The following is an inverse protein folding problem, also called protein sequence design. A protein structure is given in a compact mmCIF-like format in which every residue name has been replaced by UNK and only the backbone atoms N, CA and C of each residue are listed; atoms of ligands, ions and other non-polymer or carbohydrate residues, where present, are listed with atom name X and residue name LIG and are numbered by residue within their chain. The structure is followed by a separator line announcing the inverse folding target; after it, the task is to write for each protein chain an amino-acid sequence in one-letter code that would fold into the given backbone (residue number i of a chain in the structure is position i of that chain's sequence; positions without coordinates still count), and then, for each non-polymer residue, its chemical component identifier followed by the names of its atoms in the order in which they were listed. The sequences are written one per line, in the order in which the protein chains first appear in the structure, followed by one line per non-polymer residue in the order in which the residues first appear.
data_IF_368163751957
#
_entry.id   IF_368163751957
#
_cell.length_a   1.000
_cell.length_b   1.000
_cell.length_c   1.000
_cell.angle_alpha   90.00
_cell.angle_beta   90.00
_cell.angle_gamma   90.00
#
_symmetry.space_group_name_H-M   'P 1'
#
loop_
_entity.id
_entity.type
_entity.pdbx_description
1 polymer ?
#
# COMPACT_ATOMS: atom_id res chain seq x y z
N UNK A 1 -24.00 -15.64 0.54
CA UNK A 1 -22.41 -15.11 0.50
C UNK A 1 -21.22 -15.63 1.47
N UNK A 2 -20.50 -16.83 0.98
CA UNK A 2 -19.80 -17.58 1.63
C UNK A 2 -18.72 -16.92 2.34
N UNK A 3 -18.07 -17.08 3.29
CA UNK A 3 -17.13 -16.47 4.44
C UNK A 3 -15.83 -16.18 3.35
N UNK A 4 -15.66 -16.25 2.05
CA UNK A 4 -14.53 -16.17 1.81
C UNK A 4 -14.63 -15.89 0.27
N UNK A 5 -16.02 -15.13 -0.25
CA UNK A 5 -16.62 -14.46 -1.22
C UNK A 5 -15.79 -12.64 -1.41
N UNK A 6 -15.34 -13.00 -2.45
CA UNK A 6 -14.69 -11.76 -2.80
C UNK A 6 -15.14 -10.59 -3.33
N UNK A 7 -15.06 -9.24 -2.58
CA UNK A 7 -15.75 -7.95 -3.16
C UNK A 7 -13.94 -7.05 -3.98
N UNK A 8 -14.49 -7.64 -5.58
CA UNK A 8 -13.00 -7.11 -6.16
C UNK A 8 -13.16 -5.33 -6.55
N UNK A 9 -12.55 -4.50 -5.88
CA UNK A 9 -12.98 -3.51 -5.99
C UNK A 9 -11.59 -2.49 -7.23
N UNK A 10 -12.06 -2.39 -8.18
CA UNK A 10 -11.31 -1.52 -9.27
C UNK A 10 -11.68 -0.55 -9.08
N UNK A 11 -10.12 0.65 -9.38
CA UNK A 11 -10.19 2.38 -9.16
C UNK A 11 -9.67 2.50 -10.81
N UNK A 12 -10.60 3.05 -11.70
CA UNK A 12 -9.89 3.66 -12.22
C UNK A 12 -9.93 5.33 -12.89
N UNK A 13 -9.42 5.78 -13.71
CA UNK A 13 -8.81 7.27 -14.43
C UNK A 13 -7.75 6.68 -15.63
N UNK A 14 -8.95 6.95 -16.45
CA UNK A 14 -8.24 6.72 -17.79
C UNK A 14 -7.74 5.90 -18.48
N UNK A 15 -8.05 4.79 -18.05
CA UNK A 15 -7.73 3.27 -18.09
C UNK A 15 -7.94 2.37 -19.39
N UNK A 16 -8.73 2.86 -20.42
CA UNK A 16 -9.45 2.40 -21.00
C UNK A 16 -8.54 1.39 -21.39
N UNK A 17 -7.33 1.64 -21.94
CA UNK A 17 -6.31 0.58 -22.71
C UNK A 17 -5.68 -0.62 -21.90
N UNK A 18 -6.21 -0.82 -20.95
CA UNK A 18 -6.06 -1.51 -19.67
C UNK A 18 -6.95 -3.03 -19.23
N UNK A 19 -8.05 -2.30 -19.38
CA UNK A 19 -9.80 -2.93 -18.73
C UNK A 19 -9.73 -4.32 -19.69
N UNK A 20 -9.56 -4.53 -20.84
CA UNK A 20 -9.72 -5.78 -21.58
C UNK A 20 -8.75 -6.86 -21.10
N UNK A 21 -7.30 -6.36 -20.99
CA UNK A 21 -6.51 -7.65 -20.07
C UNK A 21 -7.01 -7.78 -19.10
N UNK A 22 -7.40 -7.01 -17.62
CA UNK A 22 -7.88 -6.88 -16.57
C UNK A 22 -9.08 -8.08 -16.42
N UNK A 23 -9.91 -7.87 -17.75
CA UNK A 23 -11.02 -8.37 -17.50
C UNK A 23 -11.10 -9.98 -18.30
N UNK A 24 -10.53 -9.99 -19.21
CA UNK A 24 -10.00 -11.23 -19.93
C UNK A 24 -9.98 -12.33 -18.61
N UNK A 25 -8.75 -11.59 -17.53
CA UNK A 25 -7.80 -12.35 -16.72
C UNK A 25 -8.86 -12.67 -15.16
N UNK A 26 -9.33 -11.60 -15.11
CA UNK A 26 -10.07 -11.60 -13.75
C UNK A 26 -11.64 -12.13 -13.91
N UNK A 27 -12.11 -12.05 -14.75
CA UNK A 27 -14.08 -12.30 -14.87
C UNK A 27 -14.19 -13.89 -15.13
N UNK A 28 -13.35 -15.12 -15.52
CA UNK A 28 -13.24 -16.41 -15.56
C UNK A 28 -13.10 -16.67 -14.01
N UNK A 29 -12.24 -16.10 -13.04
CA UNK A 29 -11.71 -16.46 -12.01
C UNK A 29 -12.81 -16.17 -10.41
N UNK A 30 -14.06 -15.39 -11.44
CA UNK A 30 -15.03 -14.89 -10.27
C UNK A 30 -15.69 -16.16 -10.17
N UNK A 31 -16.21 -16.30 -8.79
CA UNK A 31 -17.17 -17.39 -8.00
C UNK A 31 -18.48 -16.64 -8.46
N UNK A 32 -19.83 -17.99 -8.31
CA UNK A 32 -21.30 -16.45 -8.22
C UNK A 32 -21.56 -15.90 -7.11
N UNK A 33 -20.79 -15.70 -6.02
CA UNK A 33 -21.43 -14.82 -5.20
C UNK A 33 -19.89 -13.72 -4.51
N UNK A 34 -19.32 -13.55 -5.75
CA UNK A 34 -18.13 -12.54 -5.96
C UNK A 34 -18.87 -11.15 -6.34
N UNK A 35 -18.50 -10.15 -5.85
CA UNK A 35 -18.81 -9.15 -6.13
C UNK A 35 -17.53 -7.91 -6.91
N UNK A 36 -18.00 -7.33 -8.22
CA UNK A 36 -16.74 -6.82 -9.18
C UNK A 36 -17.14 -5.52 -9.14
N UNK A 37 -16.46 -4.37 -8.54
CA UNK A 37 -16.73 -2.70 -8.61
C UNK A 37 -16.60 -2.07 -8.91
N UNK A 38 -16.41 -1.36 -9.77
CA UNK A 38 -15.60 -0.74 -10.75
C UNK A 38 -16.25 0.80 -10.34
N UNK A 39 -15.03 1.14 -10.05
CA UNK A 39 -15.11 2.93 -9.29
C UNK A 39 -14.53 3.47 -10.10
N UNK A 40 -15.17 4.61 -11.13
CA UNK A 40 -14.25 5.30 -12.39
C UNK A 40 -14.23 6.52 -11.64
N UNK A 41 -12.86 7.64 -11.82
CA UNK A 41 -12.48 9.25 -10.84
C UNK A 41 -13.02 9.91 -12.27
N UNK A 42 -13.94 9.80 -12.34
CA UNK A 42 -13.88 11.05 -13.31
C UNK A 42 -13.31 11.01 -15.05
N UNK A 43 -12.83 9.70 -15.24
CA UNK A 43 -12.32 9.61 -16.58
C UNK A 43 -13.15 10.57 -17.66
N UNK A 44 -12.13 10.46 -18.48
CA UNK A 44 -12.03 11.41 -19.98
C UNK A 44 -12.62 10.69 -21.58
N UNK A 45 -11.63 9.63 -21.50
CA UNK A 45 -11.92 8.48 -22.17
C UNK A 45 -12.66 7.54 -22.34
N UNK A 46 -12.60 6.19 -23.21
CA UNK A 46 -13.62 4.74 -23.20
C UNK A 46 -13.52 4.12 -21.82
N UNK A 47 -13.33 5.03 -20.67
CA UNK A 47 -13.17 3.89 -19.67
C UNK A 47 -14.30 3.34 -18.90
N UNK A 48 -15.15 4.21 -18.96
CA UNK A 48 -16.82 4.12 -18.12
C UNK A 48 -17.24 3.31 -19.37
N UNK A 49 -17.40 3.14 -20.76
CA UNK A 49 -17.79 2.18 -21.69
C UNK A 49 -17.08 0.79 -21.52
N UNK A 50 -16.10 0.77 -21.34
CA UNK A 50 -15.51 -0.42 -21.37
C UNK A 50 -15.50 -1.44 -20.01
N UNK A 51 -15.14 -0.70 -18.97
CA UNK A 51 -15.65 -0.85 -17.18
C UNK A 51 -16.93 -1.63 -17.41
N UNK A 52 -18.45 -1.52 -18.32
CA UNK A 52 -19.75 -1.31 -18.06
C UNK A 52 -19.68 -2.92 -19.17
N UNK A 53 -18.69 -3.35 -20.06
CA UNK A 53 -18.45 -4.43 -21.12
C UNK A 53 -17.93 -5.83 -20.31
N UNK A 54 -17.48 -5.64 -18.89
CA UNK A 54 -16.82 -6.43 -18.27
C UNK A 54 -17.28 -7.46 -17.77
N UNK A 55 -19.27 -7.24 -17.83
CA UNK A 55 -19.82 -8.26 -17.91
C UNK A 55 -20.95 -7.86 -17.03
N UNK A 56 -22.41 -8.73 -17.28
CA UNK A 56 -23.06 -7.69 -16.70
C UNK A 56 -23.10 -8.14 -14.92
N UNK A 57 -22.19 -8.84 -14.16
CA UNK A 57 -21.90 -8.59 -12.61
C UNK A 57 -21.26 -7.42 -12.06
N UNK A 58 -20.26 -6.70 -13.47
CA UNK A 58 -19.36 -5.50 -12.91
C UNK A 58 -20.78 -4.43 -12.78
N UNK A 59 -20.47 -3.99 -11.74
CA UNK A 59 -21.20 -2.62 -10.77
C UNK A 59 -20.51 -1.19 -11.50
N UNK A 60 -20.71 -0.52 -11.88
CA UNK A 60 -19.54 0.25 -12.66
C UNK A 60 -19.99 1.92 -11.67
N UNK A 61 -19.82 2.66 -10.64
CA UNK A 61 -19.93 3.73 -10.19
C UNK A 61 -19.13 5.09 -10.67
N UNK A 62 -19.58 6.12 -11.52
CA UNK A 62 -18.86 7.41 -12.12
C UNK A 62 -18.95 7.94 -10.35
N UNK A 63 -17.74 8.49 -10.64
CA UNK A 63 -17.63 9.97 -9.55
C UNK A 63 -17.12 11.08 -10.79
N UNK A 64 -17.87 12.19 -10.35
CA UNK A 64 -17.96 13.97 -10.60
C UNK A 64 -16.64 14.32 -10.54
N UNK A 65 -15.25 13.89 -9.75
CA UNK A 65 -13.83 14.65 -9.99
C UNK A 65 -13.50 12.84 -9.14
N UNK A 66 -12.11 13.29 -9.71
CA UNK A 66 -10.98 12.41 -9.78
C UNK A 66 -10.50 12.53 -7.64
N UNK A 67 -10.86 11.83 -7.04
CA UNK A 67 -10.70 11.92 -5.01
C UNK A 67 -10.02 11.19 -5.38
N UNK A 68 -9.30 10.37 -6.30
CA UNK A 68 -7.90 9.39 -5.54
C UNK A 68 -7.80 8.20 -5.99
N UNK A 69 -6.99 7.03 -5.37
CA UNK A 69 -7.24 6.04 -5.18
C UNK A 69 -7.81 5.47 -4.08
N UNK A 70 -7.29 5.99 -3.27
CA UNK A 70 -8.13 5.52 -1.66
C UNK A 70 -9.68 6.03 -1.41
N UNK A 71 -9.82 7.08 -1.72
CA UNK A 71 -11.24 7.51 -1.95
C UNK A 71 -12.35 6.62 -3.23
N UNK A 72 -11.74 6.14 -3.67
CA UNK A 72 -11.93 5.39 -4.97
C UNK A 72 -12.30 4.04 -4.10
N UNK A 73 -11.55 3.41 -3.76
CA UNK A 73 -11.14 1.95 -3.43
C UNK A 73 -12.30 2.16 -1.83
N UNK A 74 -12.66 3.09 -0.83
CA UNK A 74 -13.67 3.16 -0.12
C UNK A 74 -14.69 3.60 -0.63
N UNK A 75 -14.99 3.69 -2.24
CA UNK A 75 -16.39 4.01 -2.68
C UNK A 75 -16.84 2.42 -2.93
N UNK A 76 -16.03 1.97 -3.90
CA UNK A 76 -16.26 0.44 -3.70
C UNK A 76 -16.30 -0.70 -2.88
N UNK A 77 -16.08 -0.01 -1.96
CA UNK A 77 -15.79 -1.08 -1.01
C UNK A 77 -17.55 -0.76 0.35
N UNK A 78 -18.18 0.89 -0.13
CA UNK A 78 -19.09 0.63 0.67
C UNK A 78 -20.25 0.10 -0.26
N UNK A 79 -19.83 -0.42 -1.68
CA UNK A 79 -21.09 -0.33 -2.91
C UNK A 79 -20.91 -2.06 -2.66
N UNK A 80 -20.21 -2.93 -1.95
CA UNK A 80 -20.24 -4.47 -1.86
C UNK A 80 -20.42 -4.88 -0.68
N UNK A 81 -20.64 -6.24 -0.24
CA UNK A 81 -20.81 -6.57 1.18
C UNK A 81 -20.21 -7.71 1.59
N UNK A 82 -19.54 -8.58 0.12
CA UNK A 82 -18.46 -9.89 0.27
C UNK A 82 -17.01 -9.47 1.32
N UNK A 83 -16.97 -10.38 2.34
CA UNK A 83 -16.42 -10.61 3.75
C UNK A 83 -15.14 -10.47 3.54
N UNK A 84 -14.33 -10.44 1.93
CA UNK A 84 -13.18 -10.37 1.74
C UNK A 84 -12.98 -9.28 0.50
N UNK A 85 -12.18 -8.44 0.73
CA UNK A 85 -12.19 -7.22 -0.30
C UNK A 85 -10.82 -7.22 -0.93
N UNK A 86 -11.22 -7.54 -1.82
CA UNK A 86 -9.51 -6.94 -3.19
C UNK A 86 -10.04 -6.18 -3.91
N UNK A 87 -9.15 -5.00 -3.59
CA UNK A 87 -8.45 -3.71 -4.59
C UNK A 87 -7.49 -4.01 -5.80
N UNK A 88 -7.59 -3.57 -6.35
CA UNK A 88 -7.02 -4.01 -7.63
C UNK A 88 -7.00 -3.05 -8.74
N UNK A 89 -5.55 -2.56 -9.14
CA UNK A 89 -5.31 -1.75 -10.04
C UNK A 89 -5.80 -2.44 -11.33
N UNK A 90 -6.47 -1.12 -12.19
CA UNK A 90 -6.78 -1.27 -13.75
C UNK A 90 -5.83 -1.97 -14.62
N UNK A 91 -4.66 -1.78 -14.27
CA UNK A 91 -3.28 -2.47 -15.26
C UNK A 91 -2.68 -3.34 -14.72
N UNK A 92 -3.29 -4.39 -14.07
CA UNK A 92 -3.14 -6.01 -13.58
C UNK A 92 -3.75 -6.74 -14.17
N UNK A 93 -2.42 -8.09 -14.79
CA UNK A 93 -3.06 -9.02 -15.34
C UNK A 93 -3.23 -9.89 -14.16
N UNK A 94 -4.13 -11.21 -13.85
CA UNK A 94 -4.70 -12.26 -13.00
C UNK A 94 -3.73 -13.57 -13.54
N UNK A 95 -3.03 -14.21 -12.85
CA UNK A 95 -2.39 -15.56 -13.47
C UNK A 95 -3.54 -16.42 -12.53
N UNK A 96 -3.89 -17.64 -13.61
CA UNK A 96 -4.75 -18.71 -13.61
C UNK A 96 -4.95 -19.22 -12.22
N UNK A 97 -5.85 -19.40 -11.09
CA UNK A 97 -6.08 -19.63 -10.10
C UNK A 97 -5.53 -18.35 -9.30
N UNK A 98 -5.13 -17.62 -9.46
CA UNK A 98 -4.50 -16.12 -8.80
C UNK A 98 -6.26 -16.18 -7.32
N UNK A 99 -6.80 -16.14 -7.48
CA UNK A 99 -8.18 -15.72 -6.59
C UNK A 99 -8.56 -16.70 -5.85
N UNK A 100 -8.36 -18.03 -6.07
CA UNK A 100 -8.48 -19.24 -5.73
C UNK A 100 -7.82 -19.35 -4.57
N UNK A 101 -6.00 -19.10 -5.11
CA UNK A 101 -4.69 -19.25 -3.62
C UNK A 101 -5.16 -18.09 -2.62
N UNK A 102 -5.92 -16.18 -3.15
CA UNK A 102 -5.94 -15.45 -1.97
C UNK A 102 -6.95 -15.84 -1.43
N UNK A 103 -8.01 -16.41 -1.38
CA UNK A 103 -8.87 -17.15 -0.54
C UNK A 103 -8.67 -17.83 0.20
N UNK A 104 -7.65 -18.96 -0.24
CA UNK A 104 -7.24 -20.11 0.93
C UNK A 104 -6.17 -19.35 1.96
N UNK A 105 -5.84 -18.22 1.60
CA UNK A 105 -5.39 -17.49 2.58
C UNK A 105 -5.93 -17.09 4.01
N UNK A 106 -7.48 -16.83 3.39
CA UNK A 106 -8.44 -16.25 4.44
C UNK A 106 -8.90 -17.61 5.41
N UNK A 107 -8.51 -19.02 5.28
CA UNK A 107 -8.76 -20.23 5.91
C UNK A 107 -7.02 -20.26 6.97
N UNK A 108 -6.58 -20.40 5.90
CA UNK A 108 -5.15 -20.82 6.43
C UNK A 108 -4.48 -19.97 7.48
N UNK A 109 -4.73 -18.65 7.45
CA UNK A 109 -4.31 -17.67 8.21
C UNK A 109 -5.68 -15.99 8.58
N UNK A 110 -6.40 -16.83 9.70
CA UNK A 110 -6.87 -16.42 10.68
C UNK A 110 -6.75 -14.99 11.10
N UNK A 111 -5.20 -15.24 11.57
CA UNK A 111 -4.80 -13.84 11.70
C UNK A 111 -4.07 -12.70 10.93
N UNK A 112 -3.98 -13.33 9.65
CA UNK A 112 -3.98 -12.66 8.81
C UNK A 112 -5.04 -11.20 8.48
N UNK A 113 -4.51 -10.17 8.47
CA UNK A 113 -6.19 -8.65 8.50
C UNK A 113 -6.40 -8.44 6.91
N UNK A 114 -4.70 -8.58 5.96
CA UNK A 114 -3.94 -8.40 4.91
C UNK A 114 -3.42 -9.00 4.18
N UNK A 115 -3.04 -9.29 2.94
CA UNK A 115 -2.46 -9.67 2.00
C UNK A 115 -2.74 -9.27 0.67
N UNK A 116 -1.41 -9.81 -0.03
CA UNK A 116 -1.02 -9.60 -1.33
C UNK A 116 -0.62 -10.55 -2.09
N UNK A 117 -0.82 -10.93 -3.28
CA UNK A 117 -0.27 -11.79 -4.52
C UNK A 117 1.09 -11.58 -4.50
N UNK A 118 2.27 -12.48 -4.97
CA UNK A 118 3.43 -11.65 -5.91
C UNK A 118 3.07 -10.81 -6.67
N UNK A 119 3.34 -9.23 -6.88
CA UNK A 119 3.12 -8.55 -8.10
C UNK A 119 4.52 -8.72 -8.88
N UNK A 120 3.92 -8.98 -10.44
CA UNK A 120 5.25 -9.43 -11.61
C UNK A 120 5.22 -7.89 -12.53
N UNK A 121 6.43 -8.00 -13.11
CA UNK A 121 6.71 -6.98 -14.02
C UNK A 121 5.97 -7.40 -15.17
N UNK A 122 5.83 -7.01 -16.53
CA UNK A 122 5.71 -7.88 -17.93
C UNK A 122 6.84 -8.63 -17.81
N UNK A 123 8.21 -8.15 -17.54
CA UNK A 123 9.26 -8.92 -18.02
C UNK A 123 9.78 -10.42 -17.16
N UNK A 124 8.83 -10.52 -16.45
CA UNK A 124 8.62 -11.97 -15.45
C UNK A 124 9.60 -11.60 -14.18
N UNK A 125 9.92 -10.36 -14.35
CA UNK A 125 10.87 -10.01 -12.87
C UNK A 125 9.23 -9.25 -11.30
N UNK A 126 10.05 -9.81 -10.63
CA UNK A 126 9.11 -9.09 -9.25
C UNK A 126 8.88 -7.46 -9.24
N UNK A 127 7.98 -7.10 -9.72
CA UNK A 127 7.63 -5.77 -9.08
C UNK A 127 7.41 -5.01 -7.78
N UNK A 128 6.95 -6.18 -6.61
CA UNK A 128 6.53 -6.07 -4.94
C UNK A 128 6.04 -7.66 -4.66
N UNK A 129 6.89 -8.08 -3.92
CA UNK A 129 6.73 -9.16 -2.84
C UNK A 129 6.70 -8.87 -1.53
N UNK A 130 5.44 -7.97 -1.18
CA UNK A 130 5.33 -6.98 -0.10
C UNK A 130 5.99 -6.10 0.00
N UNK A 131 5.52 -5.47 1.01
CA UNK A 131 5.77 -4.07 1.05
C UNK A 131 7.03 -4.15 2.39
N UNK A 132 8.14 -3.04 1.87
CA UNK A 132 9.27 -2.52 3.39
C UNK A 132 8.99 -1.56 3.66
N UNK A 133 9.40 -0.87 5.21
CA UNK A 133 9.50 -0.04 5.77
C UNK A 133 10.66 0.32 6.28
N UNK A 134 11.17 1.55 5.76
CA UNK A 134 12.24 1.67 6.75
C UNK A 134 12.29 2.59 7.89
N UNK A 135 12.88 2.32 8.97
CA UNK A 135 12.89 3.35 10.00
C UNK A 135 12.52 4.71 10.35
N UNK A 136 12.94 5.39 9.26
CA UNK A 136 12.52 6.69 9.00
C UNK A 136 11.49 7.31 8.01
N UNK A 137 10.61 5.93 7.93
CA UNK A 137 8.59 5.81 7.33
C UNK A 137 9.04 5.66 5.57
N UNK A 138 10.12 5.51 5.18
CA UNK A 138 10.35 5.24 4.12
C UNK A 138 10.19 4.11 3.20
N UNK A 139 8.76 4.00 2.47
CA UNK A 139 8.41 2.59 2.04
C UNK A 139 8.55 2.13 0.51
N UNK A 140 8.57 1.06 0.26
CA UNK A 140 9.28 0.82 -1.00
C UNK A 140 8.19 -1.06 -1.46
N UNK A 141 8.48 -1.17 -2.36
CA UNK A 141 8.21 -2.52 -2.89
C UNK A 141 9.55 -3.23 -3.17
N UNK A 142 9.25 -4.64 -2.05
CA UNK A 142 10.34 -5.47 -1.55
C UNK A 142 10.47 -6.33 -2.97
N UNK A 143 11.26 -6.33 -2.85
CA UNK A 143 12.44 -7.48 -3.88
C UNK A 143 12.20 -6.93 -5.32
N UNK A 144 11.62 -5.61 -5.75
CA UNK A 144 11.36 -4.75 -7.05
C UNK A 144 12.65 -5.42 -7.74
N UNK A 145 12.49 -6.03 -9.11
CA UNK A 145 13.45 -5.78 -10.07
C UNK A 145 14.47 -6.97 -10.02
N UNK A 146 14.32 -8.12 -8.63
CA UNK A 146 14.57 -9.36 -9.09
C UNK A 146 13.63 -10.50 -9.56
N UNK A 147 14.61 -11.28 -10.21
CA UNK A 147 14.10 -12.81 -10.90
C UNK A 147 12.89 -13.34 -9.86
N UNK A 148 11.95 -13.76 -10.63
CA UNK A 148 11.31 -14.79 -9.32
C UNK A 148 11.60 -15.89 -9.55
N UNK A 149 12.62 -16.89 -9.50
CA UNK A 149 13.27 -17.94 -8.66
C UNK A 149 14.08 -17.83 -7.29
N UNK A 150 14.06 -16.66 -6.74
CA UNK A 150 13.66 -16.29 -5.78
C UNK A 150 12.64 -16.42 -4.81
N UNK A 151 11.31 -16.29 -5.08
CA UNK A 151 10.50 -16.03 -4.12
C UNK A 151 9.80 -17.30 -3.26
N UNK A 152 9.28 -16.99 -2.43
CA UNK A 152 9.09 -18.41 -1.12
C UNK A 152 8.51 -18.94 -2.18
N UNK A 153 8.34 -20.37 -1.74
CA UNK A 153 7.33 -21.13 -1.70
C UNK A 153 6.05 -21.52 -0.49
N UNK A 154 5.66 -20.93 0.23
CA UNK A 154 4.75 -20.76 1.04
C UNK A 154 4.60 -19.05 1.87
N UNK A 155 3.46 -18.94 2.40
CA UNK A 155 2.75 -17.57 2.81
C UNK A 155 4.04 -16.98 3.92
N UNK A 156 4.37 -15.73 3.70
CA UNK A 156 4.82 -15.27 4.96
C UNK A 156 4.62 -13.56 5.58
N UNK A 157 5.26 -13.22 6.35
CA UNK A 157 4.56 -11.90 6.86
C UNK A 157 5.50 -10.74 5.86
N UNK A 158 4.97 -9.22 5.74
CA UNK A 158 5.40 -8.09 4.87
C UNK A 158 5.11 -6.75 5.81
N UNK A 159 5.92 -5.61 5.73
CA UNK A 159 5.48 -5.02 7.01
C UNK A 159 4.05 -4.42 6.12
N UNK A 160 3.77 -4.23 4.86
CA UNK A 160 2.19 -3.67 4.14
C UNK A 160 2.37 -4.98 2.81
N UNK A 161 1.14 -4.60 2.59
CA UNK A 161 0.58 -5.41 1.20
C UNK A 161 0.15 -4.31 0.28
N UNK A 162 0.29 -4.04 -0.61
CA UNK A 162 0.24 -3.45 -1.93
C UNK A 162 -0.76 -3.08 -2.45
N UNK A 163 -1.24 -2.02 -2.43
CA UNK A 163 -2.50 -1.16 -3.07
C UNK A 163 -2.77 -1.85 -4.58
N UNK A 164 -1.49 -2.32 -5.43
CA UNK A 164 -1.78 -2.75 -6.91
C UNK A 164 -2.52 -4.12 -6.37
N UNK A 165 -3.02 -4.81 -5.65
CA UNK A 165 -3.31 -5.64 -5.67
C UNK A 165 -3.41 -6.39 -4.31
N UNK A 166 -4.49 -5.99 -3.49
CA UNK A 166 -4.60 -5.71 -2.10
C UNK A 166 -5.45 -6.81 -1.71
N UNK A 167 -5.70 -7.52 -1.03
CA UNK A 167 -6.56 -8.31 -0.40
C UNK A 167 -6.80 -7.45 1.34
N UNK A 168 -7.89 -8.23 1.63
CA UNK A 168 -8.10 -7.30 3.31
C UNK A 168 -9.74 -7.72 3.67
N UNK A 169 -9.18 -8.25 4.73
CA UNK A 169 -10.51 -8.47 5.55
C UNK A 169 -11.92 -7.38 5.42
N UNK A 170 -13.09 -7.57 5.66
CA UNK A 170 -14.08 -6.41 5.90
C UNK A 170 -13.69 -5.70 7.26
N UNK A 171 -14.00 -6.84 8.11
CA UNK A 171 -14.30 -6.34 9.23
C UNK A 171 -13.03 -5.19 10.18
N UNK A 172 -11.92 -5.42 9.46
CA UNK A 172 -10.58 -5.29 9.68
C UNK A 172 -10.15 -4.07 9.25
N UNK A 173 -10.71 -3.75 7.72
CA UNK A 173 -11.23 -2.42 7.10
C UNK A 173 -12.00 -2.19 7.97
N UNK A 174 -12.88 -2.22 8.49
CA UNK A 174 -14.14 -1.28 9.20
C UNK A 174 -13.57 -0.78 10.39
N UNK A 175 -12.91 -1.88 11.76
CA UNK A 175 -12.42 -1.76 12.63
C UNK A 175 -11.55 -0.30 12.54
N UNK A 176 -10.33 -0.25 11.36
CA UNK A 176 -9.44 0.77 11.56
C UNK A 176 -9.30 1.98 10.71
N UNK A 177 -10.93 1.52 9.85
CA UNK A 177 -11.37 2.87 8.92
C UNK A 177 -10.94 3.10 7.46
N UNK A 178 -9.81 1.85 6.79
CA UNK A 178 -9.83 1.59 5.93
C UNK A 178 -8.17 2.12 5.12
N UNK A 179 -8.28 2.62 3.91
CA UNK A 179 -7.45 3.80 3.55
C UNK A 179 -7.90 5.06 3.51
N UNK A 180 -6.81 5.76 3.69
CA UNK A 180 -7.16 7.75 3.96
C UNK A 180 -7.16 8.24 2.86
N UNK A 181 -8.32 8.90 2.45
CA UNK A 181 -8.57 9.79 1.53
C UNK A 181 -7.84 10.65 1.69
N UNK A 182 -7.50 11.66 2.67
CA UNK A 182 -6.72 12.72 2.25
C UNK A 182 -5.22 12.01 1.67
N UNK A 183 -4.68 10.80 1.39
CA UNK A 183 -3.75 10.66 0.68
C UNK A 183 -3.80 10.91 -0.89
N UNK A 184 -4.91 10.47 -1.70
CA UNK A 184 -4.88 10.59 -2.65
C UNK A 184 -4.43 9.48 -3.57
N UNK A 185 -3.24 9.45 -3.58
CA UNK A 185 -2.07 8.45 -3.37
C UNK A 185 -1.05 8.46 -3.09
N UNK A 186 -0.22 7.15 -3.07
CA UNK A 186 0.96 6.66 -2.33
C UNK A 186 0.85 6.85 -0.46
N UNK A 187 1.12 5.50 -0.19
CA UNK A 187 1.69 5.26 0.72
C UNK A 187 0.36 5.21 2.03
N UNK A 188 -0.89 5.50 1.26
CA UNK A 188 -2.31 4.59 2.06
C UNK A 188 -2.60 3.06 2.31
N UNK A 189 -1.63 2.42 1.42
CA UNK A 189 -1.34 0.66 1.45
C UNK A 189 -0.32 0.50 2.84
N UNK A 190 0.63 1.61 2.66
CA UNK A 190 1.66 1.59 3.92
C UNK A 190 1.10 1.82 5.42
N UNK A 191 0.30 3.06 5.61
CA UNK A 191 -0.43 3.36 6.30
C UNK A 191 -1.29 2.28 6.79
N UNK A 192 -1.84 1.64 5.97
CA UNK A 192 -3.31 0.74 6.58
C UNK A 192 -2.06 -0.61 7.10
N UNK A 193 -1.51 -0.80 6.29
CA UNK A 193 0.04 -1.93 6.97
C UNK A 193 -0.16 -1.74 8.12
N UNK A 194 0.68 -0.64 8.40
CA UNK A 194 1.37 0.13 9.89
C UNK A 194 -0.05 0.33 10.72
N UNK A 195 -0.78 0.40 10.56
CA UNK A 195 -2.21 0.24 11.51
C UNK A 195 -2.54 -1.03 12.06
N UNK A 196 -2.68 -1.89 10.73
CA UNK A 196 -2.88 -3.49 11.04
C UNK A 196 -1.92 -3.81 12.36
N UNK A 197 -0.55 -3.85 11.96
CA UNK A 197 0.45 -4.11 13.10
C UNK A 197 0.00 -3.54 14.32
N UNK A 198 -0.15 -1.95 14.05
CA UNK A 198 0.03 -1.64 15.56
C UNK A 198 -2.01 -2.55 16.38
N UNK A 199 -2.95 -2.85 15.74
CA UNK A 199 -3.77 -3.56 16.44
C UNK A 199 -3.38 -4.96 16.45
N UNK A 200 -2.15 -5.58 16.42
CA UNK A 200 -2.04 -6.84 16.39
C UNK A 200 -2.61 -7.93 15.65
N UNK A 201 -2.64 -7.52 14.64
CA UNK A 201 -3.15 -7.89 13.48
C UNK A 201 -1.65 -8.36 12.13
N UNK A 202 -1.83 -9.19 11.57
CA UNK A 202 -0.75 -9.45 10.54
C UNK A 202 -0.77 -9.07 9.40
N UNK A 203 -0.20 -9.21 8.29
CA UNK A 203 -0.06 -8.65 6.99
C UNK A 203 1.03 -9.25 6.13
N UNK A 204 0.59 -9.81 5.07
CA UNK A 204 1.49 -10.99 4.02
C UNK A 204 1.57 -10.77 2.68
N UNK A 205 2.04 -12.19 2.29
CA UNK A 205 2.21 -12.24 0.92
C UNK A 205 1.87 -13.98 0.36
N UNK A 206 0.92 -13.90 -0.37
CA UNK A 206 0.61 -15.07 -0.92
C UNK A 206 1.66 -15.79 -2.61
N UNK A 207 2.87 -15.71 -2.10
CA UNK A 207 3.48 -16.15 -3.60
C UNK A 207 3.33 -16.76 -4.36
N UNK A 208 2.58 -17.67 -4.41
CA UNK A 208 1.98 -18.60 -5.35
C UNK A 208 1.01 -17.86 -6.37
N UNK A 209 -0.06 -17.24 -6.01
CA UNK A 209 -0.90 -16.15 -6.36
C UNK A 209 -0.30 -15.31 -6.85
N UNK A 210 -0.48 -14.89 -8.42
CA UNK A 210 0.99 -14.42 -9.40
C UNK A 210 -0.70 -12.69 -9.87
N UNK A 211 0.11 -11.88 -9.94
CA UNK A 211 -0.66 -10.87 -10.51
C UNK A 211 0.41 -10.45 -11.33
N UNK A 212 0.41 -9.60 -12.75
CA UNK A 212 1.04 -8.99 -13.52
C UNK A 212 0.93 -7.46 -13.34
N UNK A 213 1.52 -6.90 -13.28
CA UNK A 213 0.95 -5.22 -13.37
C UNK A 213 2.37 -4.45 -14.16
N UNK A 214 1.78 -3.87 -15.10
CA UNK A 214 2.58 -2.65 -15.77
C UNK A 214 3.08 -1.33 -15.53
N UNK A 215 3.87 -1.60 -14.42
CA UNK A 215 3.82 -0.34 -13.40
C UNK A 215 5.20 0.75 -13.77
N UNK A 216 5.64 1.79 -14.47
CA UNK A 216 6.36 2.54 -14.70
C UNK A 216 6.97 3.65 -13.49
N UNK A 217 8.19 3.65 -12.66
CA UNK A 217 7.56 4.47 -11.79
C UNK A 217 8.38 5.96 -12.53
N UNK A 218 7.07 7.04 -11.73
CA UNK A 218 7.21 8.01 -12.38
C UNK A 218 8.05 8.84 -11.04
N UNK A 219 9.07 9.70 -12.46
CA UNK A 219 9.51 11.01 -11.41
C UNK A 219 8.97 12.54 -11.22
N UNK A 220 8.11 12.47 -11.61
CA UNK A 220 7.20 13.71 -11.22
C UNK A 220 7.45 14.29 -9.94
N UNK A 221 7.22 15.76 -10.01
CA UNK A 221 6.92 16.78 -9.15
C UNK A 221 5.87 16.27 -8.04
N UNK A 222 4.96 16.25 -8.76
CA UNK A 222 3.39 15.59 -8.03
C UNK A 222 3.57 14.18 -7.03
N UNK A 223 4.27 13.33 -7.39
CA UNK A 223 4.76 12.22 -7.02
C UNK A 223 5.36 12.35 -5.47
N UNK A 224 6.56 13.16 -5.67
CA UNK A 224 7.52 13.25 -4.32
C UNK A 224 6.69 14.14 -3.73
N UNK A 225 6.11 15.28 -4.04
CA UNK A 225 5.27 15.55 -2.98
C UNK A 225 4.12 14.85 -2.17
N UNK A 226 3.34 14.12 -3.00
CA UNK A 226 2.56 13.06 -2.28
C UNK A 226 3.37 12.05 -1.37
N UNK A 227 4.52 11.43 -1.76
CA UNK A 227 5.00 10.67 -1.17
C UNK A 227 5.96 11.19 -0.08
N UNK A 228 6.25 12.68 -0.01
CA UNK A 228 6.82 12.93 1.54
C UNK A 228 5.94 13.46 2.31
N UNK A 229 4.86 14.07 2.00
CA UNK A 229 3.36 14.33 2.58
C UNK A 229 3.06 13.45 3.23
N UNK A 230 2.71 12.58 2.47
CA UNK A 230 1.73 11.27 3.44
C UNK A 230 2.80 10.06 4.13
N UNK A 231 4.44 10.16 3.88
CA UNK A 231 5.38 10.02 5.00
C UNK A 231 5.03 10.40 6.46
N UNK A 232 5.12 11.43 6.29
CA UNK A 232 5.22 12.53 7.14
C UNK A 232 3.90 12.29 8.00
N UNK A 233 2.43 12.08 7.11
CA UNK A 233 1.31 11.59 8.15
C UNK A 233 1.05 10.23 8.60
N UNK A 234 1.67 9.71 7.73
CA UNK A 234 1.95 8.34 8.70
C UNK A 234 3.09 7.94 9.71
N UNK A 235 3.76 8.68 9.52
CA UNK A 235 5.03 8.81 10.67
C UNK A 235 4.19 8.87 11.98
N UNK A 236 3.56 10.84 11.75
CA UNK A 236 3.25 10.96 13.02
C UNK A 236 1.90 10.07 13.43
N UNK A 237 0.99 9.75 12.56
CA UNK A 237 -0.12 8.75 13.04
C UNK A 237 0.28 7.41 13.76
N UNK A 238 0.83 6.87 12.87
CA UNK A 238 1.70 5.23 13.70
C UNK A 238 2.71 4.57 14.57
N UNK A 239 3.49 5.70 14.32
CA UNK A 239 4.67 5.50 15.25
C UNK A 239 4.31 5.94 16.62
N UNK A 240 4.53 4.61 17.94
CA UNK A 240 4.47 5.00 19.39
C UNK A 240 4.88 6.04 19.90
N UNK A 241 4.92 7.08 20.02
CA UNK A 241 5.74 8.43 20.57
C UNK A 241 7.16 8.05 21.40
N UNK A 242 7.75 6.60 22.03
CA UNK A 242 8.63 5.96 22.42
C UNK A 242 9.83 6.22 21.61
N UNK A 243 9.05 5.47 20.18
CA UNK A 243 9.99 5.16 18.96
C UNK A 243 9.83 6.82 18.13
N UNK A 244 9.08 7.38 18.10
CA UNK A 244 9.26 9.01 17.68
C UNK A 244 10.29 9.89 18.40
N UNK A 245 10.10 9.82 19.46
CA UNK A 245 11.40 9.98 20.59
C UNK A 245 12.71 9.67 20.22
N UNK A 246 12.52 8.41 20.34
CA UNK A 246 13.82 7.77 20.06
C UNK A 246 13.91 7.82 18.35
N UNK A 247 13.77 8.23 17.84
CA UNK A 247 13.74 8.16 15.85
C UNK A 247 14.51 9.81 16.11
N UNK A 248 14.18 10.64 16.57
CA UNK A 248 13.76 12.07 16.42
C UNK A 248 15.40 12.39 15.77
N UNK A 249 16.50 12.44 16.41
CA UNK A 249 17.72 12.82 15.61
C UNK A 249 17.95 12.44 13.95
N UNK A 250 17.80 11.18 13.95
CA UNK A 250 17.89 10.63 13.01
C UNK A 250 16.84 11.31 11.83
N UNK A 251 15.67 11.49 12.27
CA UNK A 251 14.55 11.85 11.58
C UNK A 251 15.07 13.87 10.88
N UNK A 252 15.90 14.34 12.03
CA UNK A 252 16.25 15.63 11.00
C UNK A 252 17.45 15.75 10.45
N UNK A 253 18.02 14.37 10.73
CA UNK A 253 19.56 14.42 9.73
C UNK A 253 19.05 13.50 8.95
N UNK A 254 17.98 12.84 8.01
CA UNK A 254 17.34 12.39 7.28
C UNK A 254 16.64 13.52 6.58
N UNK A 255 15.79 14.58 7.18
CA UNK A 255 15.04 15.52 6.59
C UNK A 255 16.24 16.73 5.75
N UNK A 256 17.39 17.07 6.99
CA UNK A 256 18.30 17.67 5.59
C UNK A 256 19.06 16.70 4.58
N UNK A 257 19.16 15.74 4.65
CA UNK A 257 20.01 14.81 3.41
C UNK A 257 18.79 15.08 2.48
N UNK A 258 17.13 14.92 2.91
CA UNK A 258 16.34 14.45 1.80
C UNK A 258 15.99 16.13 0.70
N UNK A 259 16.46 16.62 1.88
CA UNK A 259 16.21 18.78 1.10
C UNK A 259 17.61 18.54 0.28
N UNK A 260 18.60 18.32 0.73
CA UNK A 260 19.87 18.20 -0.32
C UNK A 260 19.33 17.36 -1.39
N UNK A 261 19.24 16.32 -1.10
CA UNK A 261 19.02 15.57 -2.49
C UNK A 261 17.96 16.68 -3.77
N UNK A 262 16.92 16.40 -2.71
CA UNK A 262 15.67 17.58 -4.03
C UNK A 262 16.09 18.76 -4.53
N UNK A 263 17.04 19.89 -3.21
CA UNK A 263 17.79 20.60 -4.79
C UNK A 263 18.94 20.14 -5.61
N UNK A 264 18.98 19.03 -5.26
CA UNK A 264 20.19 18.42 -6.61
C UNK A 264 19.19 17.73 -7.64
N UNK A 265 18.11 17.17 -7.40
CA UNK A 265 17.51 16.38 -8.39
C UNK A 265 16.16 17.01 -8.78
N UNK A 266 16.21 18.84 -8.31
CA UNK A 266 15.32 19.68 -9.19
C UNK A 266 13.88 19.66 -7.95
N UNK A 267 13.49 18.80 -7.43
CA UNK A 267 12.54 18.43 -6.92
C UNK A 267 11.66 19.16 -5.35
N UNK A 268 12.83 20.51 -4.94
CA UNK A 268 12.70 20.86 -4.24
C UNK A 268 12.08 22.02 -3.32
N UNK A 269 10.69 22.60 -4.72
CA UNK A 269 9.60 22.82 -4.60
C UNK A 269 9.01 21.79 -4.28
N UNK A 270 8.67 20.54 -5.03
CA UNK A 270 7.48 19.98 -4.61
C UNK A 270 7.81 19.16 -2.50
N UNK A 271 8.92 19.06 -2.68
CA UNK A 271 9.40 19.09 -0.94
C UNK A 271 8.95 20.10 0.38
N UNK A 272 9.34 21.31 -0.20
CA UNK A 272 9.32 22.47 1.12
C UNK A 272 7.40 22.64 0.70
N UNK A 273 6.58 22.65 -0.27
CA UNK A 273 5.09 22.23 -0.49
C UNK A 273 4.77 20.87 0.22
N UNK A 274 5.04 19.98 0.32
CA UNK A 274 5.15 18.97 1.41
C UNK A 274 4.92 19.29 2.64
N UNK A 275 6.26 19.64 3.06
CA UNK A 275 6.40 19.90 4.41
C UNK A 275 5.17 21.15 5.18
N UNK A 276 5.02 22.37 3.77
CA UNK A 276 3.83 22.96 4.50
C UNK A 276 2.57 22.36 4.73
N UNK A 277 2.23 21.50 3.21
CA UNK A 277 0.79 20.71 3.38
C UNK A 277 0.82 19.70 4.73
N UNK A 278 2.30 19.53 4.77
CA UNK A 278 1.82 18.75 6.49
C UNK A 278 1.62 19.27 7.92
N UNK A 279 2.65 20.57 7.90
CA UNK A 279 2.28 21.64 9.03
C UNK A 279 1.33 21.99 9.25
N UNK A 280 0.27 22.74 8.17
CA UNK A 280 -0.88 23.06 7.81
C UNK A 280 -2.17 21.55 8.74
N UNK A 281 -1.79 20.40 8.11
CA UNK A 281 -2.54 19.48 7.95
C UNK A 281 -1.95 18.51 9.57
N UNK A 282 -1.53 19.26 10.10
CA UNK A 282 -0.39 18.74 11.63
C UNK A 282 -2.42 18.28 12.26
N UNK A 283 -2.95 19.49 12.69
CA UNK A 283 -4.08 19.17 13.80
C UNK A 283 -4.53 17.93 13.39
N UNK A 284 -5.32 17.68 12.10
CA UNK A 284 -5.98 16.22 11.61
C UNK A 284 -5.27 15.24 12.05
N UNK A 285 -3.69 15.27 11.62
CA UNK A 285 -3.18 14.43 11.41
C UNK A 285 -2.87 13.74 13.43
N UNK A 286 -2.66 14.87 14.28
CA UNK A 286 -2.94 14.30 15.58
C UNK A 286 -4.24 14.04 16.10
N UNK A 287 -5.34 14.34 15.61
CA UNK A 287 -6.27 14.06 16.06
C UNK A 287 -6.64 12.34 15.40
N UNK A 288 -6.00 12.14 14.34
CA UNK A 288 -5.82 10.94 14.05
C UNK A 288 -5.02 10.11 14.93
N UNK A 289 -4.06 10.62 14.72
CA UNK A 289 -2.54 9.71 15.71
C UNK A 289 -3.80 8.96 17.06
N UNK A 290 -4.44 9.99 18.16
CA UNK A 290 -5.11 9.49 19.19
C UNK A 290 -6.34 8.65 18.66
N UNK A 291 -6.82 8.27 17.39
CA UNK A 291 -7.61 6.91 17.09
C UNK A 291 -6.63 5.81 16.78
N UNK A 292 -5.63 6.34 15.88
CA UNK A 292 -4.88 5.24 15.84
C UNK A 292 -4.20 4.53 17.41
N UNK A 293 -3.54 5.54 17.79
CA UNK A 293 -2.97 4.89 19.18
C UNK A 293 -4.01 4.32 20.33
N UNK A 294 -5.46 4.86 19.92
CA UNK A 294 -6.36 4.28 20.52
C UNK A 294 -6.38 2.74 20.41
N UNK A 295 -6.36 2.27 19.30
CA UNK A 295 -6.50 0.71 18.48
C UNK A 295 -5.22 0.04 19.03
N UNK A 296 -4.08 0.21 19.25
CA UNK A 296 -2.98 -0.22 19.41
C UNK A 296 -3.00 -1.27 20.36
N UNK A 297 -2.35 -2.56 20.05
CA UNK A 297 -2.43 -3.56 21.00
C UNK A 297 -0.83 -4.15 21.50
N UNK A 298 0.25 -3.70 20.60
CA UNK A 298 1.40 -3.82 20.48
C UNK A 298 2.74 -2.80 21.38
N UNK A 299 3.73 -3.06 22.31
CA UNK A 299 4.24 -2.46 22.30
C UNK A 299 5.58 -1.61 21.14
N UNK A 300 6.47 -0.80 21.72
CA UNK A 300 7.24 -0.01 20.52
C UNK A 300 8.38 -0.87 19.94
N UNK A 301 8.62 -2.02 20.63
CA UNK A 301 9.37 -2.72 20.04
C UNK A 301 8.98 -4.22 19.35
N UNK A 302 7.99 -4.36 19.68
CA UNK A 302 7.47 -5.03 18.67
C UNK A 302 6.95 -4.33 17.23
N UNK A 303 6.50 -3.22 17.17
CA UNK A 303 6.19 -2.41 16.03
C UNK A 303 7.72 -2.16 15.43
N UNK A 304 8.93 -1.89 16.22
CA UNK A 304 10.18 -1.82 15.20
C UNK A 304 10.44 -3.01 14.71
N UNK A 305 10.14 -4.07 15.00
CA UNK A 305 10.30 -5.38 14.52
C UNK A 305 9.95 -5.43 13.31
N UNK A 306 8.52 -4.26 12.85
CA UNK A 306 8.48 -4.31 11.41
C UNK A 306 9.20 -3.42 10.23
N UNK A 307 10.10 -2.82 10.79
CA UNK A 307 11.13 -1.70 10.39
C UNK A 307 12.23 -2.58 9.98
N UNK A 308 12.82 -1.66 8.75
CA UNK A 308 14.09 -1.97 8.34
C UNK A 308 15.22 -0.63 8.30
N UNK A 309 16.58 -1.29 8.65
CA UNK A 309 17.76 -0.11 8.49
C UNK A 309 18.10 0.03 7.24
N UNK A 310 18.19 -0.87 6.37
CA UNK A 310 18.40 -1.79 5.02
C UNK A 310 17.84 -0.93 3.89
N UNK A 311 18.15 -0.49 2.86
CA UNK A 311 17.47 0.54 2.13
C UNK A 311 17.91 -0.53 0.45
N UNK A 312 17.08 -0.98 0.43
CA UNK A 312 17.12 -2.75 -0.50
C UNK A 312 16.20 -2.24 -1.75
N UNK A 313 16.50 -1.36 -2.44
CA UNK A 313 15.11 -0.81 -3.78
C UNK A 313 15.94 -0.09 -4.93
N UNK A 314 15.80 -0.41 -6.28
CA UNK A 314 16.43 0.23 -6.85
C UNK A 314 16.28 1.42 -7.82
N UNK A 315 15.59 2.36 -6.65
CA UNK A 315 14.67 3.78 -6.74
C UNK A 315 15.26 4.20 -5.72
N UNK A 316 15.61 3.73 -4.54
CA UNK A 316 16.38 4.50 -3.52
C UNK A 316 17.79 4.06 -3.08
N UNK A 317 18.60 4.83 -3.44
CA UNK A 317 20.30 4.86 -2.84
C UNK A 317 20.61 5.33 -1.70
N UNK A 318 21.53 5.12 -0.59
CA UNK A 318 21.73 6.20 -0.04
C UNK A 318 23.51 6.01 0.41
N UNK A 319 23.98 7.32 0.24
CA UNK A 319 25.11 7.13 0.46
C UNK A 319 25.94 5.93 1.49
N UNK A 320 26.68 5.02 1.14
CA UNK A 320 27.17 3.86 2.40
C UNK A 320 27.52 3.99 3.36
N UNK A 321 28.16 5.19 3.99
CA UNK A 321 28.08 5.77 4.87
C UNK A 321 27.29 6.23 6.24
N UNK A 322 26.13 6.82 4.90
CA UNK A 322 24.82 6.93 5.98
C UNK A 322 24.21 5.61 6.25
N UNK A 323 24.16 4.53 5.26
CA UNK A 323 23.25 3.38 5.15
C UNK A 323 24.25 2.62 6.59
N UNK A 324 25.65 2.72 6.82
CA UNK A 324 25.68 2.11 7.68
C UNK A 324 26.20 2.52 9.31
N UNK A 325 25.83 4.41 9.53
CA UNK A 325 25.65 4.61 10.65
C UNK A 325 23.90 4.51 10.86
N UNK A 326 23.61 4.90 10.11
CA UNK A 326 21.80 4.55 10.17
C UNK A 326 21.52 3.10 10.65
N UNK A 327 22.69 2.21 9.99
CA UNK A 327 22.25 0.61 10.57
C UNK A 327 22.55 0.27 12.28
N UNK A 328 23.69 1.43 12.43
CA UNK A 328 24.16 1.42 13.71
C UNK A 328 23.17 2.11 14.81
N UNK A 329 22.47 2.99 14.56
CA UNK A 329 21.62 3.63 15.06
C UNK A 329 20.72 3.52 15.48
N UNK A 330 19.63 2.41 14.18
CA UNK A 330 18.95 1.48 14.35
C UNK A 330 18.68 0.50 15.28
N UNK A 331 19.95 -0.21 15.50
CA UNK A 331 20.35 -1.29 16.61
C UNK A 331 20.43 -1.01 17.67
N UNK A 332 21.15 0.13 18.17
CA UNK A 332 20.96 0.96 19.47
C UNK A 332 19.97 1.49 19.84
N UNK A 333 18.47 2.08 19.44
CA UNK A 333 17.47 2.09 19.24
C UNK A 333 16.55 0.98 19.39
N UNK A 334 16.70 -0.32 18.94
CA UNK A 334 16.14 -1.48 19.29
C UNK A 334 16.46 -2.09 20.63
N UNK A 335 18.07 -1.73 20.96
CA UNK A 335 18.18 -2.31 22.49
C UNK A 335 17.20 -1.10 23.09
N UNK A 336 17.17 0.04 22.71
CA UNK A 336 16.87 1.12 24.24
C UNK A 336 14.69 0.33 24.09
N UNK A 337 14.74 0.20 23.16
CA UNK A 337 13.07 0.19 23.36
C UNK A 337 12.78 -1.28 23.75
N UNK A 338 13.54 -2.34 24.32
CA UNK A 338 13.40 -3.25 24.82
C UNK A 338 12.73 -3.27 26.47
#
# INVERSE_FOLDING_TARGET
VSDDALAVVVVTHNSAGALAALGASLTPQLRGDDELVIVDNASSDATVSMARNLGERAQVIETRVNAGFAAGCRRGVQASAAPLLFLLNPDTVLADGALERLRAVAASRPDWAAWQPAVMLPDGRINTAGGVVHFLGIGWAGRCGHGAGGLATQPYEAAFASGAALVVRRDDWQQLGGLRDDYFLYGEDLDLGLRLWLAGRRVGVEPRARVTHDYVFDRGAQKWFLLERNRWRTLLATYPLALLVALAPALVAAELGILAIAARDGWLRAKLRAQLATAIGLPRTLARRRAVQGTRRIGAAAFAAHLTAELDSPNLAAPRAAATLGGAYWRLMRLLLR
#
